data_IF_433685031462
#
_entry.id   IF_433685031462
#
_cell.length_a   1.000
_cell.length_b   1.000
_cell.length_c   1.000
_cell.angle_alpha   90.00
_cell.angle_beta   90.00
_cell.angle_gamma   90.00
#
_symmetry.space_group_name_H-M   'P 1'
#
loop_
_entity.id
_entity.type
_entity.pdbx_description
1 polymer ?
#
# COMPACT_ATOMS: atom_id res chain seq x y z
N UNK A 1 0.76 -1.06 14.93
CA UNK A 1 0.20 0.48 14.81
C UNK A 1 -1.11 -0.06 14.34
N UNK A 2 -1.51 -0.89 14.45
CA UNK A 2 -3.32 -1.58 13.93
C UNK A 2 -4.17 -0.53 15.10
N UNK A 3 -3.92 0.10 16.04
CA UNK A 3 -4.54 0.20 17.40
C UNK A 3 -4.22 2.21 17.08
N UNK A 4 -3.82 2.29 16.10
CA UNK A 4 -3.76 4.10 16.22
C UNK A 4 -4.69 4.59 15.32
N UNK A 5 -4.72 5.70 15.54
CA UNK A 5 -5.75 6.51 14.73
C UNK A 5 -4.92 8.10 14.70
N UNK A 6 -5.70 8.59 13.17
CA UNK A 6 -4.98 9.81 12.97
C UNK A 6 -5.80 11.21 13.73
N UNK A 7 -6.92 10.80 14.36
CA UNK A 7 -7.89 11.52 14.84
C UNK A 7 -7.47 12.56 16.01
N UNK A 8 -7.50 13.36 16.62
CA UNK A 8 -6.35 13.84 17.81
C UNK A 8 -7.20 13.73 18.68
N UNK A 9 -8.95 13.69 18.75
CA UNK A 9 -9.58 13.36 19.84
C UNK A 9 -9.84 11.85 19.59
N UNK A 10 -9.96 11.02 19.94
CA UNK A 10 -10.40 9.65 19.91
C UNK A 10 -11.72 8.98 21.05
N UNK A 11 -12.46 8.97 19.95
CA UNK A 11 -13.84 8.43 20.67
C UNK A 11 -13.77 7.58 21.62
N UNK A 12 -14.29 7.71 22.79
CA UNK A 12 -14.41 6.94 23.94
C UNK A 12 -14.26 5.38 23.93
N UNK A 13 -15.42 5.41 22.58
CA UNK A 13 -15.67 3.59 22.40
C UNK A 13 -14.36 3.06 21.86
N UNK A 14 -13.60 4.05 20.97
CA UNK A 14 -12.37 3.22 20.45
C UNK A 14 -10.97 3.84 21.29
N UNK A 15 -11.21 4.38 22.13
CA UNK A 15 -10.10 4.00 23.93
C UNK A 15 -10.15 3.30 24.43
N UNK A 16 -11.82 2.80 24.62
CA UNK A 16 -11.72 1.32 25.47
C UNK A 16 -11.39 0.45 25.15
N UNK A 17 -11.44 0.31 23.46
CA UNK A 17 -10.81 -0.87 22.23
C UNK A 17 -8.97 -0.90 22.58
N UNK A 18 -8.17 0.45 23.14
CA UNK A 18 -7.16 0.44 23.09
C UNK A 18 -6.33 1.62 22.41
N UNK A 19 -7.74 1.80 21.33
CA UNK A 19 -6.94 2.61 20.04
C UNK A 19 -6.30 4.11 21.09
N UNK A 20 -5.11 4.54 20.08
CA UNK A 20 -4.60 5.72 20.39
C UNK A 20 -4.40 6.95 19.28
N UNK A 21 -3.74 8.07 19.31
CA UNK A 21 -4.04 9.29 18.93
C UNK A 21 -2.57 9.21 18.11
N UNK A 22 -2.23 8.89 17.03
CA UNK A 22 -1.46 9.36 15.95
C UNK A 22 -1.30 9.87 14.98
N UNK A 23 -0.98 10.82 14.67
CA UNK A 23 -1.08 11.56 13.46
C UNK A 23 0.43 11.72 12.55
N UNK A 24 0.93 11.10 12.49
CA UNK A 24 2.66 10.86 12.37
C UNK A 24 2.71 9.32 12.21
N UNK A 25 2.38 9.01 11.20
CA UNK A 25 2.63 7.59 10.47
C UNK A 25 3.40 7.00 10.65
N UNK A 26 4.62 7.91 10.10
CA UNK A 26 6.05 7.17 9.66
C UNK A 26 6.83 7.44 10.52
N UNK A 27 6.64 8.38 11.11
CA UNK A 27 7.55 8.25 13.09
C UNK A 27 6.92 7.10 13.87
N UNK A 28 5.58 6.60 13.74
CA UNK A 28 5.03 5.83 14.56
C UNK A 28 5.53 4.08 14.01
N UNK A 29 5.99 3.90 13.22
CA UNK A 29 5.84 3.14 12.21
C UNK A 29 7.95 2.68 12.14
N UNK A 30 8.14 3.48 12.50
CA UNK A 30 9.85 3.42 12.04
C UNK A 30 10.04 3.25 10.83
N UNK A 31 8.91 3.85 9.83
CA UNK A 31 9.37 3.69 8.37
C UNK A 31 10.24 5.29 7.92
N UNK A 32 10.65 4.90 6.95
CA UNK A 32 11.49 6.77 6.35
C UNK A 32 10.43 7.13 4.89
N UNK A 33 9.77 8.46 5.62
CA UNK A 33 9.56 8.72 4.59
C UNK A 33 10.58 9.66 3.17
N UNK A 34 10.13 9.25 2.45
CA UNK A 34 10.82 10.10 1.00
C UNK A 34 10.07 10.75 0.15
N UNK A 35 10.26 11.72 -0.30
CA UNK A 35 9.66 12.40 -1.38
C UNK A 35 9.06 11.96 -2.74
N UNK A 36 7.92 12.30 -3.11
CA UNK A 36 7.35 11.50 -4.00
C UNK A 36 8.10 12.32 -5.13
N UNK A 37 7.79 11.91 -6.58
CA UNK A 37 8.92 12.77 -7.63
C UNK A 37 7.70 13.57 -8.44
N UNK A 38 6.07 13.07 -8.41
CA UNK A 38 4.76 14.06 -9.34
C UNK A 38 3.62 14.19 -8.24
N UNK A 39 3.71 13.99 -7.38
CA UNK A 39 2.23 13.76 -6.00
C UNK A 39 3.14 14.79 -4.82
N UNK A 40 2.46 15.25 -3.69
CA UNK A 40 2.81 15.56 -2.66
C UNK A 40 2.73 14.81 -1.62
N UNK A 41 1.98 13.50 -1.29
CA UNK A 41 2.13 13.05 -0.41
C UNK A 41 3.35 12.03 -0.22
N UNK A 42 4.14 11.76 0.61
CA UNK A 42 5.35 10.76 1.16
C UNK A 42 5.27 9.60 0.12
N UNK A 43 6.30 8.94 0.03
CA UNK A 43 6.50 7.70 0.00
C UNK A 43 7.23 7.46 0.71
N UNK A 44 7.17 5.64 1.34
CA UNK A 44 7.89 4.64 2.49
C UNK A 44 9.30 4.36 1.62
N UNK A 45 10.62 4.98 1.74
CA UNK A 45 11.83 4.28 1.45
C UNK A 45 11.95 2.38 1.94
N UNK A 46 11.24 2.05 2.46
CA UNK A 46 11.48 0.26 2.64
C UNK A 46 10.69 -0.50 2.09
N UNK A 47 9.31 0.21 1.58
CA UNK A 47 8.56 -0.71 1.00
C UNK A 47 8.95 -0.42 -0.59
N UNK A 48 8.82 -1.97 -1.62
CA UNK A 48 9.36 -2.43 -2.51
C UNK A 48 8.82 -2.25 -3.84
N UNK A 49 7.43 -1.60 -3.55
CA UNK A 49 6.85 -1.51 -4.82
C UNK A 49 5.71 -0.28 -4.59
N UNK A 50 5.59 0.92 -4.82
CA UNK A 50 4.54 2.00 -4.51
C UNK A 50 4.36 2.68 -5.76
N UNK A 51 3.40 2.72 -5.83
CA UNK A 51 2.43 3.67 -6.87
C UNK A 51 1.98 4.98 -6.76
N UNK A 52 2.41 6.47 -6.83
CA UNK A 52 2.16 7.44 -7.11
C UNK A 52 1.24 7.64 -8.28
N UNK A 53 0.05 8.11 -7.67
CA UNK A 53 -1.15 8.41 -8.45
C UNK A 53 -1.99 9.89 -8.24
N UNK A 54 -2.82 10.11 -9.28
CA UNK A 54 -3.73 11.63 -9.01
C UNK A 54 -5.01 11.11 -8.85
N UNK A 55 -6.16 11.69 -7.95
CA UNK A 55 -7.21 11.58 -7.59
C UNK A 55 -8.11 11.95 -9.76
N UNK A 56 -9.07 11.28 -10.05
CA UNK A 56 -9.79 11.70 -11.02
C UNK A 56 -11.10 11.48 -10.36
N UNK A 57 -12.07 10.71 -9.96
CA UNK A 57 -13.17 10.96 -9.40
C UNK A 57 -13.13 10.19 -7.95
N UNK A 58 -14.24 10.79 -7.48
CA UNK A 58 -14.60 10.36 -5.74
C UNK A 58 -16.05 9.41 -6.40
N UNK A 59 -16.36 9.06 -5.76
CA UNK A 59 -17.84 8.19 -5.65
C UNK A 59 -18.52 7.64 -4.65
N UNK A 60 -19.57 7.83 -4.23
CA UNK A 60 -20.22 6.95 -2.78
C UNK A 60 -20.33 5.66 -3.33
N UNK A 61 -19.71 4.51 -2.58
CA UNK A 61 -20.27 2.71 -2.87
C UNK A 61 -21.62 2.79 -2.96
N UNK A 62 -22.43 3.15 -2.08
CA UNK A 62 -24.08 2.95 -1.91
C UNK A 62 -24.38 4.25 -0.80
N UNK A 63 -25.94 3.71 -0.68
CA UNK A 63 -26.90 4.54 0.58
C UNK A 63 -27.01 4.02 1.62
N UNK A 64 -25.64 2.60 1.86
CA UNK A 64 -25.52 2.84 3.05
C UNK A 64 -24.18 2.74 3.82
N UNK A 65 -23.18 3.62 2.96
CA UNK A 65 -21.85 3.37 3.04
C UNK A 65 -21.55 5.20 3.58
N UNK A 66 -22.09 5.30 4.39
CA UNK A 66 -21.47 7.15 4.51
C UNK A 66 -20.43 7.28 4.84
N UNK A 67 -19.79 6.28 5.81
CA UNK A 67 -18.07 6.38 6.60
C UNK A 67 -17.24 6.41 5.23
N UNK A 68 -17.70 5.58 4.19
CA UNK A 68 -16.60 4.84 2.86
C UNK A 68 -16.46 6.08 1.51
N UNK A 69 -15.92 5.59 0.79
CA UNK A 69 -15.52 6.56 -0.26
C UNK A 69 -14.90 5.67 -1.32
N UNK A 70 -15.44 5.59 -2.74
CA UNK A 70 -14.91 5.06 -3.68
C UNK A 70 -13.57 5.82 -4.51
N UNK A 71 -12.43 5.87 -4.67
CA UNK A 71 -11.65 6.90 -5.12
C UNK A 71 -10.80 5.95 -6.79
N UNK A 72 -11.29 6.71 -8.13
CA UNK A 72 -11.02 6.27 -8.99
C UNK A 72 -9.70 7.34 -9.43
N UNK A 73 -8.28 6.62 -9.25
CA UNK A 73 -7.13 7.47 -9.28
C UNK A 73 -5.89 6.90 -10.61
N UNK A 74 -5.72 7.80 -11.35
CA UNK A 74 -4.84 7.79 -12.08
C UNK A 74 -3.47 7.51 -11.81
N UNK A 75 -2.37 6.27 -12.28
CA UNK A 75 -1.40 5.95 -11.59
C UNK A 75 -0.45 7.55 -12.44
N UNK A 76 0.28 7.54 -11.95
CA UNK A 76 1.37 8.69 -12.72
C UNK A 76 2.70 7.76 -12.66
N UNK A 77 3.04 7.09 -11.81
CA UNK A 77 4.44 6.60 -11.77
C UNK A 77 4.32 5.05 -11.06
N UNK A 78 5.21 4.29 -11.22
CA UNK A 78 5.59 3.15 -10.41
C UNK A 78 6.68 2.96 -9.77
N UNK A 79 6.99 2.76 -8.55
CA UNK A 79 8.57 2.54 -8.33
C UNK A 79 8.42 1.34 -7.87
N UNK A 80 9.62 0.46 -8.12
CA UNK A 80 9.73 -0.46 -8.05
C UNK A 80 11.39 -0.89 -7.46
N UNK A 81 11.52 -1.48 -6.23
CA UNK A 81 13.17 -1.72 -5.53
C UNK A 81 13.53 -2.59 -6.95
N UNK A 82 14.74 -2.29 -6.95
CA UNK A 82 15.90 -3.12 -7.67
C UNK A 82 15.74 -4.54 -7.26
N UNK A 83 16.32 -4.95 -6.04
CA UNK A 83 15.55 -6.27 -5.53
C UNK A 83 14.69 -7.07 -6.09
N UNK A 84 13.55 -7.05 -6.44
CA UNK A 84 12.28 -7.21 -7.01
C UNK A 84 12.65 -7.24 -8.80
N UNK A 85 13.70 -6.84 -9.13
CA UNK A 85 13.76 -6.83 -10.73
C UNK A 85 15.64 -7.78 -11.14
N UNK A 86 14.83 -8.06 -12.17
CA UNK A 86 15.83 -9.22 -12.97
C UNK A 86 16.53 -8.42 -13.86
N UNK A 87 17.82 -8.11 -14.62
CA UNK A 87 18.04 -8.06 -15.47
C UNK A 87 19.00 -8.67 -16.39
N UNK A 88 18.68 -9.32 -17.35
CA UNK A 88 18.89 -9.97 -18.46
C UNK A 88 18.79 -9.77 -19.88
N UNK A 89 20.05 -9.75 -20.07
CA UNK A 89 20.23 -9.27 -21.69
C UNK A 89 19.12 -8.02 -22.21
N UNK A 90 19.33 -6.87 -21.22
CA UNK A 90 18.96 -5.35 -21.47
C UNK A 90 17.31 -5.91 -21.12
N UNK A 91 16.77 -6.70 -20.97
CA UNK A 91 15.50 -6.92 -20.64
C UNK A 91 15.44 -6.98 -18.74
N UNK A 92 14.25 -5.65 -17.98
CA UNK A 92 14.05 -5.31 -17.10
C UNK A 92 12.92 -6.62 -16.42
N UNK A 93 13.18 -7.78 -15.82
CA UNK A 93 11.77 -8.29 -15.70
C UNK A 93 11.52 -8.32 -14.17
N UNK A 94 10.16 -8.18 -13.80
CA UNK A 94 10.09 -8.40 -12.38
C UNK A 94 9.91 -9.91 -11.24
N UNK A 95 10.62 -10.05 -10.13
CA UNK A 95 10.68 -11.18 -9.95
C UNK A 95 9.33 -11.68 -8.80
N UNK A 96 8.34 -12.32 -9.36
CA UNK A 96 7.09 -12.07 -8.69
C UNK A 96 7.34 -12.70 -7.11
N UNK A 97 8.66 -13.42 -7.46
CA UNK A 97 8.82 -14.58 -5.96
C UNK A 97 9.19 -13.91 -4.50
N UNK A 98 9.97 -12.67 -4.79
CA UNK A 98 10.73 -12.08 -4.06
C UNK A 98 10.00 -11.16 -3.74
N UNK A 99 9.09 -10.81 -4.22
CA UNK A 99 8.07 -9.70 -3.73
C UNK A 99 7.22 -9.92 -2.48
N UNK A 100 6.88 -10.79 -2.83
CA UNK A 100 5.95 -11.34 -0.86
C UNK A 100 5.39 -10.31 -0.23
N UNK A 101 4.31 -9.65 -1.18
CA UNK A 101 3.03 -8.77 -0.44
C UNK A 101 2.68 -9.77 0.21
N UNK A 102 1.56 -8.75 1.28
CA UNK A 102 0.89 -8.98 2.72
C UNK A 102 -0.49 -8.97 2.29
N UNK A 103 -1.22 -10.03 2.10
CA UNK A 103 -2.48 -10.40 2.25
C UNK A 103 -3.29 -10.03 3.33
N UNK A 104 -4.28 -9.18 3.15
CA UNK A 104 -5.28 -9.74 4.84
C UNK A 104 -6.32 -9.90 4.47
N UNK A 105 -6.29 -11.35 5.06
CA UNK A 105 -7.87 -12.05 5.26
C UNK A 105 -8.64 -12.20 6.85
N UNK A 106 -9.63 -11.78 6.59
CA UNK A 106 -10.53 -11.91 7.99
C UNK A 106 -9.60 -12.19 9.62
N UNK A 107 -8.98 -10.37 9.18
CA UNK A 107 -7.90 -9.62 10.50
C UNK A 107 -5.91 -10.76 10.61
N UNK A 108 -6.53 -11.63 9.98
CA UNK A 108 -4.97 -12.58 9.50
C UNK A 108 -4.02 -11.47 8.48
N UNK A 109 -2.72 -11.94 9.10
CA UNK A 109 -1.91 -11.55 7.70
C UNK A 109 -1.21 -13.04 6.76
N UNK A 110 -1.16 -12.96 5.42
CA UNK A 110 -0.68 -13.74 5.12
C UNK A 110 0.78 -13.09 4.00
N UNK A 111 1.59 -14.45 3.73
CA UNK A 111 2.17 -13.61 2.45
C UNK A 111 2.42 -14.73 1.26
N UNK A 112 2.37 -14.24 0.22
CA UNK A 112 2.78 -15.41 -1.07
C UNK A 112 2.87 -16.38 -0.46
N UNK A 113 2.14 -17.68 -1.05
CA UNK A 113 2.30 -18.96 -0.96
C UNK A 113 3.32 -19.61 -1.77
N UNK A 114 3.51 -20.81 -1.84
CA UNK A 114 4.33 -21.70 -3.10
C UNK A 114 4.18 -21.00 -4.49
N UNK A 115 5.41 -20.71 -5.22
CA UNK A 115 4.92 -20.41 -6.78
C UNK A 115 4.05 -21.80 -7.48
N UNK A 116 2.91 -21.93 -7.96
CA UNK A 116 2.32 -22.78 -8.92
C UNK A 116 2.89 -22.89 -10.30
N UNK A 117 2.58 -21.98 -11.05
CA UNK A 117 2.44 -21.96 -12.72
C UNK A 117 2.25 -20.56 -13.53
N UNK A 118 2.35 -20.30 -14.99
CA UNK A 118 2.63 -19.18 -15.55
C UNK A 118 1.65 -19.14 -16.13
N UNK A 119 1.12 -18.03 -16.92
CA UNK A 119 0.20 -18.15 -18.16
C UNK A 119 1.19 -17.91 -19.28
N UNK A 120 0.40 -18.45 -20.34
CA UNK A 120 0.79 -18.08 -21.64
C UNK A 120 1.53 -16.83 -22.13
N UNK A 121 1.29 -15.83 -21.37
CA UNK A 121 1.21 -14.61 -21.68
C UNK A 121 2.57 -14.11 -20.28
N UNK A 122 3.19 -14.47 -19.83
CA UNK A 122 4.07 -14.40 -18.79
C UNK A 122 5.29 -13.92 -19.12
N UNK A 123 5.71 -14.13 -20.14
CA UNK A 123 7.09 -13.40 -20.84
C UNK A 123 6.82 -12.51 -21.87
N UNK A 124 5.99 -11.97 -22.50
CA UNK A 124 5.43 -11.26 -23.28
C UNK A 124 6.02 -9.74 -22.80
#
# INVERSE_FOLDING_TARGET
MADTTGKEHVPDFKQKMGYRSKKNKFLCSNLTEVNSLDVSPGRIKECPVQIEARVVRGMSPGEYTEEMVSIEARIIRTHVSEKLLYCNDGKITFNVEEWKPLYYIFRHYFSSGKYLWENFRCHE
#
